data_IF_119936110661
#
_entry.id   IF_119936110661
#
_cell.length_a   1.000
_cell.length_b   1.000
_cell.length_c   1.000
_cell.angle_alpha   90.00
_cell.angle_beta   90.00
_cell.angle_gamma   90.00
#
_symmetry.space_group_name_H-M   'P 1'
#
loop_
_entity.id
_entity.type
_entity.pdbx_description
1 polymer ?
#
# COMPACT_ATOMS: atom_id res chain seq x y z
N UNK A 1 -65.35 -41.50 -16.99
CA UNK A 1 -64.41 -41.12 -17.66
C UNK A 1 -63.82 -39.95 -16.92
N UNK A 2 -62.84 -39.61 -16.02
CA UNK A 2 -62.48 -38.59 -15.18
C UNK A 2 -61.46 -37.65 -16.13
N UNK A 3 -61.22 -36.75 -16.81
CA UNK A 3 -60.06 -35.93 -17.19
C UNK A 3 -59.52 -35.10 -15.72
N UNK A 4 -58.82 -35.66 -15.49
CA UNK A 4 -57.76 -35.42 -14.65
C UNK A 4 -56.85 -33.68 -15.41
N UNK A 5 -57.41 -32.59 -14.93
CA UNK A 5 -56.60 -31.78 -15.57
C UNK A 5 -54.89 -31.19 -15.40
N UNK A 6 -54.58 -30.46 -16.37
CA UNK A 6 -53.42 -29.59 -16.51
C UNK A 6 -51.80 -30.29 -16.03
N UNK A 7 -51.68 -30.77 -16.87
CA UNK A 7 -49.66 -30.25 -17.17
C UNK A 7 -49.43 -29.22 -17.97
N UNK A 8 -49.93 -28.59 -17.11
CA UNK A 8 -49.03 -27.00 -17.58
C UNK A 8 -47.43 -26.93 -17.53
N UNK A 9 -47.10 -27.00 -18.40
CA UNK A 9 -45.38 -26.74 -18.57
C UNK A 9 -44.64 -25.93 -17.63
N UNK A 10 -43.89 -25.67 -17.08
CA UNK A 10 -43.14 -24.66 -16.08
C UNK A 10 -43.36 -23.40 -16.51
N UNK A 11 -43.48 -22.48 -16.17
CA UNK A 11 -43.03 -21.20 -16.98
C UNK A 11 -41.36 -20.86 -17.11
N UNK A 12 -40.62 -20.75 -17.98
CA UNK A 12 -39.45 -20.72 -18.52
C UNK A 12 -38.83 -19.32 -18.01
N UNK A 13 -37.99 -19.79 -17.78
CA UNK A 13 -36.81 -18.63 -16.56
C UNK A 13 -36.89 -16.92 -16.76
N UNK A 14 -36.61 -16.21 -16.08
CA UNK A 14 -36.75 -14.92 -16.63
C UNK A 14 -35.60 -15.03 -17.36
N UNK A 15 -35.26 -14.00 -17.91
CA UNK A 15 -34.35 -13.03 -18.76
C UNK A 15 -33.68 -13.01 -17.94
N UNK A 16 -32.30 -12.82 -18.31
CA UNK A 16 -31.00 -12.88 -17.70
C UNK A 16 -30.96 -10.84 -17.53
N UNK A 17 -30.66 -10.41 -16.46
CA UNK A 17 -30.65 -9.30 -16.01
C UNK A 17 -29.72 -8.06 -17.23
N UNK A 18 -30.42 -6.77 -17.52
CA UNK A 18 -29.43 -6.40 -18.42
C UNK A 18 -28.42 -5.86 -17.97
N UNK A 19 -27.03 -5.95 -18.58
CA UNK A 19 -25.33 -5.56 -18.33
C UNK A 19 -25.40 -4.13 -17.69
N UNK A 20 -24.94 -3.89 -16.73
CA UNK A 20 -24.52 -2.94 -15.87
C UNK A 20 -24.13 -1.97 -17.04
N UNK A 21 -24.89 -0.34 -16.57
CA UNK A 21 -23.99 0.56 -17.25
C UNK A 21 -22.37 1.05 -17.09
N UNK A 22 -21.51 1.01 -18.16
CA UNK A 22 -20.49 0.94 -17.95
C UNK A 22 -20.28 2.41 -16.50
N UNK A 23 -19.08 1.86 -15.94
CA UNK A 23 -19.10 2.89 -14.77
C UNK A 23 -18.19 4.15 -14.87
N UNK A 24 -18.95 5.39 -14.72
CA UNK A 24 -18.22 6.62 -14.87
C UNK A 24 -17.15 7.04 -14.37
N UNK A 25 -15.99 8.10 -14.92
CA UNK A 25 -14.87 8.57 -14.49
C UNK A 25 -15.07 8.79 -12.25
N UNK A 26 -15.98 9.38 -12.12
CA UNK A 26 -16.28 9.46 -10.46
C UNK A 26 -16.07 8.34 -10.33
N UNK A 27 -17.16 7.12 -10.66
CA UNK A 27 -17.08 6.14 -9.87
C UNK A 27 -16.29 5.52 -10.06
N UNK A 28 -15.27 5.63 -10.97
CA UNK A 28 -13.74 4.57 -10.81
C UNK A 28 -12.86 5.61 -10.28
N UNK A 29 -12.81 6.56 -10.27
CA UNK A 29 -12.11 7.71 -8.97
C UNK A 29 -12.29 7.43 -7.61
N UNK A 30 -13.69 7.13 -6.94
CA UNK A 30 -13.68 6.95 -6.14
C UNK A 30 -13.63 5.01 -5.73
N UNK A 31 -13.32 4.51 -6.09
CA UNK A 31 -12.23 3.05 -6.62
C UNK A 31 -11.22 2.84 -5.83
N UNK A 32 -10.14 3.93 -7.13
CA UNK A 32 -8.98 3.87 -6.60
C UNK A 32 -8.13 4.66 -6.28
N UNK A 33 -9.22 6.09 -5.54
CA UNK A 33 -8.44 7.04 -4.94
C UNK A 33 -8.28 6.33 -2.89
N UNK A 34 -8.97 5.78 -3.03
CA UNK A 34 -8.82 5.38 -1.35
C UNK A 34 -7.49 4.75 -1.15
N UNK A 35 -7.14 3.74 -2.06
CA UNK A 35 -5.98 2.52 -2.40
C UNK A 35 -4.94 3.32 -2.34
N UNK A 36 -4.46 4.65 -3.25
CA UNK A 36 -3.69 5.63 -3.79
C UNK A 36 -3.14 5.93 -1.76
N UNK A 37 -4.18 6.72 -1.35
CA UNK A 37 -4.25 7.31 -0.09
C UNK A 37 -3.23 6.46 0.91
N UNK A 38 -3.92 5.35 0.87
CA UNK A 38 -3.43 4.02 1.60
C UNK A 38 -2.01 3.84 1.61
N UNK A 39 -2.00 3.53 0.27
CA UNK A 39 -0.15 3.25 -0.11
C UNK A 39 0.85 4.57 0.46
N UNK A 40 0.06 6.12 -0.10
CA UNK A 40 0.62 6.57 0.57
C UNK A 40 1.22 6.92 2.02
N UNK A 41 0.09 6.69 3.06
CA UNK A 41 -0.03 6.23 4.48
C UNK A 41 1.35 4.97 4.79
N UNK A 42 1.00 4.37 4.05
CA UNK A 42 1.85 3.19 4.53
C UNK A 42 3.06 3.53 4.21
N UNK A 43 3.26 3.71 2.90
CA UNK A 43 4.99 4.56 2.84
C UNK A 43 5.72 5.39 3.85
N UNK A 44 4.66 6.61 4.17
CA UNK A 44 4.99 7.16 5.16
C UNK A 44 5.15 6.63 6.48
N UNK A 45 4.51 5.65 6.98
CA UNK A 45 4.51 4.82 8.18
C UNK A 45 5.89 3.94 8.04
N UNK A 46 6.18 3.39 7.21
CA UNK A 46 7.30 2.48 6.76
C UNK A 46 8.54 3.19 6.94
N UNK A 47 8.39 4.51 6.10
CA UNK A 47 9.52 5.53 6.50
C UNK A 47 10.22 5.98 7.98
N UNK A 48 9.07 6.19 8.85
CA UNK A 48 8.83 6.69 9.71
C UNK A 48 9.64 4.84 10.48
N UNK A 49 9.39 4.08 10.77
CA UNK A 49 9.78 2.63 11.22
C UNK A 49 11.00 2.57 10.69
N UNK A 50 11.28 2.92 9.68
CA UNK A 50 13.01 2.43 9.14
C UNK A 50 13.96 3.68 10.08
N UNK A 51 13.39 4.68 10.32
CA UNK A 51 13.93 6.09 10.91
C UNK A 51 14.02 5.77 11.93
N UNK A 52 13.15 5.82 13.02
CA UNK A 52 13.23 4.95 14.24
C UNK A 52 14.36 4.11 14.28
N UNK A 53 14.29 2.82 13.46
CA UNK A 53 15.33 1.58 13.99
C UNK A 53 16.48 2.23 14.26
N UNK A 54 17.02 2.61 13.01
CA UNK A 54 18.34 3.45 12.71
C UNK A 54 18.61 4.02 14.32
N UNK A 55 17.50 5.02 14.39
CA UNK A 55 17.82 6.14 15.65
C UNK A 55 17.82 5.20 16.77
N UNK A 56 17.23 4.08 17.05
CA UNK A 56 17.27 3.48 18.13
C UNK A 56 18.44 2.62 17.90
N UNK A 57 18.90 1.83 17.02
CA UNK A 57 20.27 1.35 17.04
C UNK A 57 21.19 2.28 17.14
N UNK A 58 21.47 3.71 16.74
CA UNK A 58 22.23 4.14 17.34
C UNK A 58 22.70 4.64 18.87
N UNK A 59 21.47 5.15 19.67
CA UNK A 59 21.14 5.40 20.67
C UNK A 59 21.76 3.89 21.86
N UNK A 60 21.14 2.63 21.25
CA UNK A 60 21.94 1.98 22.20
C UNK A 60 23.05 1.79 21.44
N UNK A 61 23.93 1.52 20.33
CA UNK A 61 25.24 1.72 20.46
C UNK A 61 26.11 3.08 20.90
N UNK A 62 25.50 3.76 20.99
CA UNK A 62 26.06 5.05 21.79
C UNK A 62 26.42 4.96 23.31
N UNK A 63 24.81 4.38 23.87
CA UNK A 63 24.77 3.83 25.28
C UNK A 63 26.14 2.99 25.61
N UNK A 64 26.64 2.24 25.03
CA UNK A 64 27.57 0.85 25.12
C UNK A 64 28.98 1.35 24.82
N UNK A 65 29.23 2.58 23.97
CA UNK A 65 29.97 3.03 24.11
C UNK A 65 30.84 4.19 24.40
N UNK A 66 29.59 5.14 25.92
CA UNK A 66 29.89 5.59 26.94
C UNK A 66 30.53 7.49 26.24
N UNK A 67 29.05 7.30 25.13
CA UNK A 67 28.98 8.70 25.33
C UNK A 67 29.95 10.11 24.31
N UNK A 68 30.94 9.69 23.97
CA UNK A 68 31.84 10.35 23.30
C UNK A 68 32.78 9.69 21.77
N UNK A 69 32.07 8.73 21.47
CA UNK A 69 33.00 8.12 20.23
C UNK A 69 32.33 8.60 18.85
N UNK A 70 33.53 8.44 17.85
CA UNK A 70 33.39 8.95 16.97
C UNK A 70 32.83 8.56 16.10
N UNK A 71 32.14 6.95 15.99
CA UNK A 71 31.29 6.33 15.53
C UNK A 71 29.88 7.10 14.88
N UNK A 72 29.71 7.86 16.19
CA UNK A 72 28.33 8.48 15.90
C UNK A 72 28.47 9.36 14.93
N UNK A 73 29.33 10.02 14.05
CA UNK A 73 29.70 10.71 13.32
C UNK A 73 29.61 9.72 11.94
N UNK A 74 29.93 8.27 11.67
CA UNK A 74 29.83 7.44 10.88
C UNK A 74 28.61 7.07 10.41
N UNK A 75 27.74 6.60 12.13
CA UNK A 75 26.40 6.34 11.97
C UNK A 75 25.05 7.48 11.33
N UNK A 76 25.58 8.98 11.72
CA UNK A 76 24.81 9.79 11.56
C UNK A 76 25.03 10.28 10.15
N UNK A 77 26.10 9.86 9.31
CA UNK A 77 26.22 9.88 7.86
C UNK A 77 25.36 8.52 7.44
N UNK A 78 25.13 7.65 7.95
CA UNK A 78 24.47 6.49 7.14
C UNK A 78 22.72 7.01 7.42
N UNK A 79 22.37 7.55 8.70
CA UNK A 79 21.19 7.81 8.58
C UNK A 79 20.74 9.22 7.83
N UNK A 80 21.80 9.96 7.32
CA UNK A 80 21.67 10.94 6.38
C UNK A 80 21.48 10.45 4.87
N UNK A 81 22.20 9.43 4.51
CA UNK A 81 22.47 8.43 3.46
C UNK A 81 20.34 7.88 2.89
N UNK A 82 20.60 7.35 4.43
CA UNK A 82 18.89 6.54 4.02
C UNK A 82 17.82 7.32 3.72
N UNK A 83 18.23 8.83 4.35
CA UNK A 83 16.93 9.45 4.64
C UNK A 83 17.16 10.71 2.70
N UNK A 84 18.69 10.84 2.52
CA UNK A 84 18.52 11.18 1.33
C UNK A 84 18.38 10.29 0.04
N UNK A 85 18.72 9.04 0.09
CA UNK A 85 18.04 7.62 -1.01
C UNK A 85 16.58 7.53 -1.28
N UNK A 86 16.44 7.71 -0.12
CA UNK A 86 15.03 7.53 0.14
C UNK A 86 13.71 8.54 -0.37
N UNK A 87 14.40 9.95 -0.34
CA UNK A 87 13.88 11.17 -0.63
C UNK A 87 14.43 11.21 -2.03
N UNK A 88 15.39 10.52 -3.09
CA UNK A 88 15.51 10.40 -4.44
C UNK A 88 15.36 8.91 -4.89
N UNK A 89 13.98 8.47 -4.81
CA UNK A 89 14.07 6.79 -5.20
C UNK A 89 15.06 6.94 -6.71
N UNK A 90 14.58 8.02 -7.34
CA UNK A 90 15.05 8.06 -9.22
C UNK A 90 16.69 8.45 -9.76
N UNK A 91 17.45 8.62 -7.93
CA UNK A 91 18.88 9.32 -8.79
C UNK A 91 19.50 8.24 -8.70
N UNK A 92 19.47 6.79 -7.38
CA UNK A 92 19.99 5.81 -7.72
C UNK A 92 19.94 4.57 -9.07
N UNK A 93 19.36 5.27 -9.88
CA UNK A 93 19.39 4.28 -11.47
C UNK A 93 20.84 4.54 -12.09
N UNK A 94 21.91 4.16 -11.14
CA UNK A 94 23.34 3.73 -12.37
C UNK A 94 22.90 2.84 -13.51
N UNK A 95 22.94 3.64 -14.28
CA UNK A 95 22.85 3.32 -16.27
C UNK A 95 24.33 2.72 -16.05
N UNK A 96 24.03 1.21 -15.81
CA UNK A 96 25.57 0.60 -16.31
C UNK A 96 24.93 -0.39 -17.18
#
# INVERSE_FOLDING_TARGET
MAETSADAPPPPPPPPPPPLPPKNNKQKKREWWPAIKKEKRERKNARRARIEAIFNALLNHYHEMGGSHPDAIHVLSELAKSLEEERHPHMHVKKG
#
